data_IF_396277274762
#
_entry.id   IF_396277274762
#
_cell.length_a   1.000
_cell.length_b   1.000
_cell.length_c   1.000
_cell.angle_alpha   90.00
_cell.angle_beta   90.00
_cell.angle_gamma   90.00
#
_symmetry.space_group_name_H-M   'P 1'
#
loop_
_entity.id
_entity.type
_entity.pdbx_description
1 polymer ?
#
# COMPACT_ATOMS: atom_id res chain seq x y z
N UNK A 1 -1.11 15.77 22.88
CA UNK A 1 -1.46 14.01 22.07
C UNK A 1 -0.84 13.84 21.06
N UNK A 2 0.23 13.35 20.83
CA UNK A 2 1.39 12.34 20.30
C UNK A 2 0.32 11.90 19.26
N UNK A 3 -0.32 12.16 18.22
CA UNK A 3 -1.18 11.61 16.98
C UNK A 3 1.02 11.09 16.48
N UNK A 4 0.77 10.62 16.36
CA UNK A 4 2.08 9.56 15.17
C UNK A 4 0.65 8.75 14.49
N UNK A 5 0.72 8.91 13.13
CA UNK A 5 -0.08 8.72 12.49
C UNK A 5 -0.30 7.21 11.86
N UNK A 6 -0.80 6.43 12.53
CA UNK A 6 -1.50 5.03 12.38
C UNK A 6 -1.18 4.76 10.74
N UNK A 7 -0.33 3.37 10.53
CA UNK A 7 0.33 3.16 9.85
C UNK A 7 -0.68 2.25 9.17
N UNK A 8 -0.67 2.62 7.38
CA UNK A 8 -1.65 2.40 7.22
C UNK A 8 -1.95 0.75 6.80
N UNK A 9 -3.24 0.47 6.68
CA UNK A 9 -3.12 -0.96 5.98
C UNK A 9 -2.99 -1.48 4.77
N UNK A 10 -3.08 -2.26 4.72
CA UNK A 10 -2.94 -3.25 3.36
C UNK A 10 -4.21 -3.11 2.67
N UNK A 11 -5.53 -2.97 2.98
CA UNK A 11 -6.59 -2.19 2.66
C UNK A 11 -6.67 -1.41 2.16
N UNK A 12 -6.32 -0.13 3.21
CA UNK A 12 -6.41 1.40 2.75
C UNK A 12 -5.81 1.73 2.01
N UNK A 13 -4.69 0.98 1.64
CA UNK A 13 -2.93 0.89 0.47
C UNK A 13 -3.98 0.77 -0.62
N UNK A 14 -4.63 -0.20 -0.88
CA UNK A 14 -5.63 -1.32 -2.25
C UNK A 14 -6.39 -0.07 -2.39
N UNK A 15 -7.55 -0.07 -1.70
CA UNK A 15 -8.16 1.29 -1.84
C UNK A 15 -7.70 2.60 -2.48
N UNK A 16 -6.45 2.74 -2.23
CA UNK A 16 -5.79 4.45 -2.47
C UNK A 16 -5.69 3.89 -3.87
N UNK A 17 -4.75 2.65 -4.22
CA UNK A 17 -4.52 1.53 -5.49
C UNK A 17 -5.85 2.30 -6.63
N UNK A 18 -6.84 2.00 -5.93
CA UNK A 18 -8.15 1.76 -6.72
C UNK A 18 -8.54 2.97 -7.29
N UNK A 19 -8.54 3.92 -6.45
CA UNK A 19 -8.89 5.39 -6.55
C UNK A 19 -7.99 6.31 -7.62
N UNK A 20 -6.60 6.02 -7.05
CA UNK A 20 -5.80 6.66 -8.31
C UNK A 20 -5.77 5.83 -9.46
N UNK A 21 -6.08 4.84 -9.78
CA UNK A 21 -6.40 4.08 -11.05
C UNK A 21 -7.34 4.83 -12.06
N UNK A 22 -8.55 4.79 -10.65
CA UNK A 22 -9.49 5.55 -11.52
C UNK A 22 -9.72 6.82 -12.00
N UNK A 23 -8.79 7.74 -11.02
CA UNK A 23 -8.65 9.27 -11.41
C UNK A 23 -7.44 8.74 -12.48
N UNK A 24 -6.85 7.96 -12.89
CA UNK A 24 -5.57 8.47 -14.09
C UNK A 24 -6.48 7.97 -15.49
N UNK A 25 -7.52 6.92 -15.36
CA UNK A 25 -8.23 6.30 -16.43
C UNK A 25 -8.93 7.68 -16.88
N UNK A 26 -9.47 8.67 -15.96
CA UNK A 26 -9.91 9.71 -16.17
C UNK A 26 -9.27 11.50 -16.38
N UNK A 27 -8.38 11.17 -17.11
CA UNK A 27 -7.72 12.20 -16.55
C UNK A 27 -6.44 12.24 -17.87
N UNK A 28 -6.95 13.07 -18.96
CA UNK A 28 -5.89 13.03 -20.50
C UNK A 28 -4.72 13.63 -20.21
N UNK A 29 -3.90 13.55 -20.96
CA UNK A 29 -2.27 13.05 -21.41
C UNK A 29 -1.31 14.29 -20.98
N UNK A 30 -1.99 15.04 -20.25
CA UNK A 30 -1.25 15.90 -18.78
C UNK A 30 -1.19 16.15 -17.89
N UNK A 31 -2.19 15.38 -16.93
CA UNK A 31 -2.33 15.25 -15.81
C UNK A 31 -1.04 15.06 -15.04
N UNK A 32 -1.32 15.19 -13.80
CA UNK A 32 0.14 14.89 -12.77
C UNK A 32 0.39 13.50 -13.24
N UNK A 33 1.65 13.07 -12.71
CA UNK A 33 2.25 11.53 -12.88
C UNK A 33 1.91 11.15 -11.93
N UNK A 34 0.61 10.47 -11.84
CA UNK A 34 0.20 9.49 -11.31
C UNK A 34 0.47 8.49 -11.17
N UNK A 35 1.34 7.76 -12.48
CA UNK A 35 1.85 6.52 -12.28
C UNK A 35 3.36 6.92 -11.21
N UNK A 36 4.22 7.54 -10.87
CA UNK A 36 4.48 8.15 -9.55
C UNK A 36 3.92 7.77 -8.52
N UNK A 37 2.92 8.12 -8.36
CA UNK A 37 2.15 7.79 -7.00
C UNK A 37 1.49 6.68 -6.96
N UNK A 38 1.30 6.22 -8.42
CA UNK A 38 0.76 4.66 -7.93
C UNK A 38 1.62 3.75 -7.73
N UNK A 39 3.09 3.91 -8.10
CA UNK A 39 4.52 3.02 -8.64
C UNK A 39 4.81 3.30 -6.61
N UNK A 40 5.09 4.26 -6.22
CA UNK A 40 4.77 4.68 -4.52
C UNK A 40 3.96 4.04 -3.82
N UNK A 41 2.50 3.69 -4.23
CA UNK A 41 1.53 3.25 -3.33
C UNK A 41 2.06 1.37 -3.50
N UNK A 42 2.23 1.13 -4.51
CA UNK A 42 2.33 -0.49 -5.06
C UNK A 42 3.44 -0.34 -4.05
N UNK A 43 4.65 0.19 -3.62
CA UNK A 43 5.77 -0.57 -3.11
C UNK A 43 5.53 -0.50 -1.55
N UNK A 44 4.43 0.91 -0.87
CA UNK A 44 4.17 0.48 0.23
C UNK A 44 2.96 -0.51 0.88
N UNK A 45 2.19 -1.48 -0.03
CA UNK A 45 1.57 -2.68 -0.69
C UNK A 45 2.39 -3.64 -0.40
N UNK A 46 3.66 -3.60 -1.33
CA UNK A 46 4.93 -4.83 -1.17
C UNK A 46 5.23 -5.21 -0.05
N UNK A 47 5.98 -4.03 0.70
CA UNK A 47 6.51 -3.64 2.29
C UNK A 47 5.33 -4.90 3.29
N UNK A 48 4.10 -3.66 3.05
CA UNK A 48 2.90 -4.28 4.10
C UNK A 48 2.85 -6.05 3.87
N UNK A 49 2.54 -6.66 2.59
CA UNK A 49 2.78 -8.17 3.01
C UNK A 49 3.63 -9.03 2.61
N UNK A 50 5.18 -7.92 2.35
CA UNK A 50 6.45 -8.90 3.27
C UNK A 50 6.41 -9.21 4.84
N UNK A 51 5.89 -8.22 5.21
CA UNK A 51 6.21 -7.97 6.65
C UNK A 51 5.35 -8.49 7.44
N UNK A 52 3.28 -9.01 6.87
CA UNK A 52 2.61 -10.17 6.99
C UNK A 52 3.40 -11.39 6.46
N UNK A 53 3.53 -12.05 5.10
CA UNK A 53 4.35 -12.90 5.35
C UNK A 53 5.43 -13.39 6.45
N UNK A 54 6.58 -12.50 6.61
CA UNK A 54 7.81 -12.62 7.51
C UNK A 54 7.06 -12.70 9.03
N UNK A 55 5.66 -12.45 9.65
CA UNK A 55 4.89 -12.52 10.36
C UNK A 55 4.33 -13.59 11.04
N UNK A 56 3.96 -14.28 9.84
CA UNK A 56 3.32 -15.70 9.92
C UNK A 56 4.32 -16.69 9.76
N UNK A 57 5.71 -16.52 8.59
CA UNK A 57 6.90 -17.79 9.04
C UNK A 57 7.03 -17.55 10.74
N UNK A 58 7.37 -16.71 11.03
CA UNK A 58 7.73 -16.81 12.15
C UNK A 58 6.81 -17.43 13.52
N UNK A 59 5.73 -16.83 13.06
CA UNK A 59 4.48 -18.12 14.08
C UNK A 59 4.44 -19.09 13.75
N UNK A 60 4.59 -19.68 12.52
CA UNK A 60 4.96 -21.08 12.17
C UNK A 60 5.98 -21.88 12.23
N UNK A 61 7.34 -21.09 13.02
CA UNK A 61 8.30 -21.65 13.50
C UNK A 61 8.35 -21.46 14.76
N UNK A 62 7.79 -20.81 15.55
CA UNK A 62 7.13 -21.01 16.93
C UNK A 62 7.27 -22.71 17.60
N UNK A 63 7.71 -23.79 18.19
CA UNK A 63 6.93 -24.71 19.03
C UNK A 63 6.07 -24.54 19.89
N UNK A 64 4.99 -25.15 20.09
CA UNK A 64 4.19 -24.74 21.41
C UNK A 64 4.26 -24.94 22.28
#
# INVERSE_FOLDING_TARGET
MNLTPDKPTARDLLDLCRILTHSMLEIDEHGPNYVHLLAAQLHLLYEAFKEAEEREMRRERLPE
#
